data_IF_129687534206
#
_entry.id   IF_129687534206
#
_cell.length_a   1.000
_cell.length_b   1.000
_cell.length_c   1.000
_cell.angle_alpha   90.00
_cell.angle_beta   90.00
_cell.angle_gamma   90.00
#
_symmetry.space_group_name_H-M   'P 1'
#
loop_
_entity.id
_entity.type
_entity.pdbx_description
1 polymer ?
#
# COMPACT_ATOMS: atom_id res chain seq x y z
N UNK A 1 23.95 6.42 10.29
CA UNK A 1 22.64 5.88 10.58
C UNK A 1 21.46 6.75 10.08
N UNK A 2 21.37 6.34 8.71
CA UNK A 2 20.35 7.07 8.16
C UNK A 2 18.85 7.38 8.70
N UNK A 3 18.57 8.20 9.17
CA UNK A 3 17.22 8.34 10.13
C UNK A 3 16.15 7.91 8.69
N UNK A 4 15.58 6.92 8.64
CA UNK A 4 14.66 6.13 8.14
C UNK A 4 13.59 7.18 7.62
N UNK A 5 13.22 8.34 6.80
CA UNK A 5 12.33 9.45 7.52
C UNK A 5 10.96 8.78 7.43
N UNK A 6 10.10 8.90 8.38
CA UNK A 6 8.33 7.90 8.89
C UNK A 6 7.51 8.73 8.65
N UNK A 7 8.04 9.75 7.71
CA UNK A 7 7.04 10.51 7.20
C UNK A 7 6.19 9.93 6.69
N UNK A 8 4.81 9.60 7.28
CA UNK A 8 3.14 9.10 6.75
C UNK A 8 3.52 9.21 4.84
N UNK A 9 3.92 8.86 4.03
CA UNK A 9 4.12 8.84 2.59
C UNK A 9 2.61 8.60 2.18
N UNK A 10 2.45 9.45 0.68
CA UNK A 10 1.29 9.99 0.59
C UNK A 10 1.05 8.54 -0.60
N UNK A 11 -0.10 8.75 -0.90
CA UNK A 11 -0.37 8.02 -2.02
C UNK A 11 0.29 8.03 -3.07
N UNK A 12 0.35 9.37 -3.50
CA UNK A 12 0.56 10.60 -4.86
C UNK A 12 1.82 10.11 -4.51
N UNK A 13 3.10 9.90 -3.81
CA UNK A 13 4.45 10.46 -3.59
C UNK A 13 5.09 8.56 -3.72
N UNK A 14 3.80 8.19 -3.24
CA UNK A 14 4.43 6.47 -3.56
C UNK A 14 4.33 6.09 -4.87
N UNK A 15 2.96 6.49 -5.49
CA UNK A 15 2.81 6.29 -7.22
C UNK A 15 4.06 7.30 -7.56
N UNK A 16 4.03 8.13 -7.56
CA UNK A 16 5.61 9.13 -8.46
C UNK A 16 6.61 8.12 -8.49
N UNK A 17 6.79 8.13 -7.13
CA UNK A 17 8.41 6.81 -7.13
C UNK A 17 8.19 5.93 -7.55
N UNK A 18 7.15 4.85 -7.80
CA UNK A 18 6.99 3.88 -8.28
C UNK A 18 6.83 3.49 -9.64
N UNK A 19 5.38 4.33 -9.75
CA UNK A 19 5.56 3.88 -11.36
C UNK A 19 5.71 5.31 -11.99
N UNK A 20 6.28 6.38 -12.05
CA UNK A 20 6.70 7.80 -12.43
C UNK A 20 5.82 7.98 -13.74
N UNK A 21 4.53 8.26 -13.33
CA UNK A 21 3.66 8.70 -14.26
C UNK A 21 4.23 9.91 -14.60
N UNK A 22 3.74 10.07 -16.41
CA UNK A 22 3.84 11.43 -17.43
C UNK A 22 2.88 11.71 -17.49
N UNK A 23 2.81 13.02 -18.19
CA UNK A 23 1.86 13.83 -18.24
C UNK A 23 1.04 13.03 -20.12
N UNK A 24 1.79 12.58 -20.61
CA UNK A 24 1.71 11.84 -21.63
C UNK A 24 0.92 10.58 -21.25
N UNK A 25 1.50 9.83 -19.98
CA UNK A 25 1.24 8.22 -19.73
C UNK A 25 0.69 8.52 -17.85
N UNK A 26 -0.63 8.99 -17.98
CA UNK A 26 -1.10 9.38 -16.47
C UNK A 26 -1.61 8.23 -15.77
N UNK A 27 -1.34 7.84 -14.26
CA UNK A 27 -1.80 6.98 -14.05
C UNK A 27 -3.21 6.99 -13.62
N UNK A 28 -3.97 5.55 -13.61
CA UNK A 28 -5.19 5.55 -13.01
C UNK A 28 -5.33 4.59 -11.79
N UNK A 29 -6.46 4.48 -11.46
CA UNK A 29 -6.96 3.79 -9.76
C UNK A 29 -8.27 2.67 -10.92
N UNK A 30 -7.86 1.72 -11.05
CA UNK A 30 -8.20 0.54 -11.57
C UNK A 30 -8.97 -0.30 -10.47
N UNK A 31 -8.97 -0.10 -9.44
CA UNK A 31 -9.52 -0.91 -7.58
C UNK A 31 -9.37 -0.14 -6.78
N UNK A 32 -10.68 0.25 -6.15
CA UNK A 32 -9.98 1.13 -5.09
C UNK A 32 -11.77 -0.18 -3.92
N UNK A 33 -10.91 -0.78 -2.52
CA UNK A 33 -12.08 -1.68 -1.79
C UNK A 33 -10.98 -1.76 -0.51
N UNK A 34 -11.34 -2.58 -0.02
CA UNK A 34 -11.27 -2.95 1.69
C UNK A 34 -10.51 -4.24 2.19
N UNK A 35 -9.95 -4.75 2.66
CA UNK A 35 -9.37 -6.23 2.60
C UNK A 35 -10.45 -6.95 3.35
N UNK A 36 -10.70 -8.41 3.03
CA UNK A 36 -11.95 -8.90 4.04
C UNK A 36 -11.18 -8.89 5.34
N UNK A 37 -9.99 -9.40 5.87
CA UNK A 37 -9.69 -10.22 6.88
C UNK A 37 -9.84 -8.47 8.12
N UNK A 38 -9.54 -7.74 7.52
CA UNK A 38 -8.86 -6.39 8.24
C UNK A 38 -9.72 -5.26 8.20
N UNK A 39 -10.62 -5.02 6.97
CA UNK A 39 -11.21 -4.07 6.61
C UNK A 39 -10.38 -2.74 6.05
N UNK A 40 -9.30 -2.81 6.49
CA UNK A 40 -8.47 -2.01 5.45
C UNK A 40 -8.09 -1.33 4.45
N UNK A 41 -8.23 -0.48 3.90
CA UNK A 41 -8.45 0.32 2.47
C UNK A 41 -6.99 -0.31 1.28
N UNK A 42 -7.81 -0.57 0.59
CA UNK A 42 -6.44 -0.61 -0.29
C UNK A 42 -6.72 -0.08 -1.79
N UNK A 43 -5.76 0.59 -2.86
CA UNK A 43 -6.16 0.36 -4.12
C UNK A 43 -4.86 0.08 -5.22
N UNK A 44 -5.32 0.07 -6.26
CA UNK A 44 -5.15 -0.64 -7.25
C UNK A 44 -4.34 0.32 -8.07
N UNK A 45 -3.47 0.98 -8.47
CA UNK A 45 -2.94 2.01 -9.34
C UNK A 45 -2.47 1.11 -11.03
N UNK A 46 -2.09 1.40 -12.02
CA UNK A 46 -1.77 1.30 -12.74
C UNK A 46 -1.52 2.73 -13.74
N UNK A 47 -0.24 2.30 -14.39
CA UNK A 47 0.08 3.43 -15.25
C UNK A 47 0.01 2.55 -16.94
N UNK A 48 -0.67 2.78 -18.10
CA UNK A 48 -0.41 2.12 -19.64
C UNK A 48 0.62 3.21 -20.36
N UNK A 49 1.71 1.97 -20.46
CA UNK A 49 3.01 2.19 -21.35
C UNK A 49 2.69 1.77 -22.47
N UNK A 50 3.51 2.27 -23.62
CA UNK A 50 3.57 2.21 -25.15
C UNK A 50 3.98 0.15 -24.99
N UNK A 51 4.94 -0.21 -24.34
CA UNK A 51 5.43 -1.30 -24.36
C UNK A 51 4.68 -2.23 -23.34
N UNK A 52 3.65 -2.17 -22.16
CA UNK A 52 2.92 -2.96 -21.10
C UNK A 52 2.62 -1.86 -20.08
N UNK A 53 1.60 -2.15 -20.10
CA UNK A 53 1.21 -1.54 -18.48
C UNK A 53 1.40 -2.14 -17.41
N UNK A 54 1.88 -1.45 -16.12
CA UNK A 54 2.60 -1.67 -15.19
C UNK A 54 1.20 -1.04 -14.10
N UNK A 55 0.77 -2.07 -12.98
CA UNK A 55 0.13 -1.83 -11.83
C UNK A 55 0.76 -2.31 -10.21
N UNK A 56 0.03 -1.14 -9.26
CA UNK A 56 0.67 -1.97 -8.26
C UNK A 56 -0.76 -1.34 -7.10
N UNK A 57 -0.41 -2.60 -6.09
CA UNK A 57 -1.14 -2.32 -5.09
C UNK A 57 -1.04 -1.60 -3.70
N UNK A 58 -1.42 -1.10 -3.42
CA UNK A 58 -1.10 -0.05 -1.97
C UNK A 58 -2.10 -0.32 -1.34
N UNK A 59 -1.53 -0.63 0.17
CA UNK A 59 -2.76 -1.17 1.19
C UNK A 59 -2.93 0.18 2.20
N UNK A 60 -3.49 0.50 3.03
CA UNK A 60 -3.41 1.76 4.34
C UNK A 60 -2.79 0.50 4.93
N UNK A 61 -2.46 1.43 5.72
CA UNK A 61 -1.70 0.66 7.20
C UNK A 61 -2.09 1.45 8.41
N UNK A 62 -2.59 0.91 9.40
CA UNK A 62 -2.87 1.84 11.13
C UNK A 62 -2.00 3.13 11.63
N UNK A 63 -1.00 3.04 10.94
CA UNK A 63 -0.35 4.45 11.21
C UNK A 63 -0.56 5.63 10.10
N UNK A 64 -1.65 5.25 9.34
CA UNK A 64 -1.88 6.21 7.94
C UNK A 64 -1.12 6.47 6.96
N UNK A 65 0.04 5.16 6.70
CA UNK A 65 1.14 5.68 5.63
C UNK A 65 0.27 4.48 4.40
N UNK A 66 0.89 4.45 3.73
CA UNK A 66 0.53 3.86 2.44
C UNK A 66 1.97 2.81 2.25
N UNK A 67 1.47 1.72 1.74
CA UNK A 67 2.80 0.25 1.56
C UNK A 67 2.04 -0.76 0.26
N UNK A 68 3.07 -1.00 -0.11
CA UNK A 68 2.92 -2.43 -1.27
C UNK A 68 2.61 -3.68 -0.57
N UNK A 69 2.83 -3.54 0.72
CA UNK A 69 2.37 -4.69 1.21
C UNK A 69 1.23 -5.00 2.52
N UNK A 70 0.22 -5.88 2.18
CA UNK A 70 -0.98 -5.91 3.43
C UNK A 70 -0.08 -6.06 4.23
N UNK A 71 -1.52 -4.79 5.07
CA UNK A 71 -1.17 -5.05 6.40
C UNK A 71 -1.02 -6.28 7.48
N UNK A 72 -0.53 -6.50 8.32
CA UNK A 72 -0.17 -7.60 9.13
C UNK A 72 -1.40 -7.96 9.44
N UNK A 73 -1.64 -9.38 9.21
CA UNK A 73 -3.13 -10.37 9.42
C UNK A 73 -2.27 -10.09 11.03
N UNK A 74 -3.44 -9.32 11.93
CA UNK A 74 -3.58 -10.37 13.20
C UNK A 74 -4.15 -11.20 12.98
N UNK A 75 -3.38 -12.13 13.46
CA UNK A 75 -3.51 -13.64 13.13
C UNK A 75 -3.80 -14.12 14.87
N UNK A 76 -4.40 -15.59 15.17
CA UNK A 76 -4.56 -15.48 16.27
C UNK A 76 -3.58 -15.52 17.24
N UNK A 77 -3.16 -14.88 18.18
CA UNK A 77 -2.60 -14.68 18.95
C UNK A 77 -2.30 -16.20 19.89
N UNK A 78 -1.05 -16.64 20.07
CA UNK A 78 -1.03 -17.94 21.06
C UNK A 78 -0.61 -16.93 22.03
N UNK A 79 -1.46 -16.45 23.11
CA UNK A 79 -1.99 -15.91 24.28
C UNK A 79 -1.02 -17.37 25.06
N UNK A 80 0.42 -17.06 25.28
CA UNK A 80 0.49 -17.85 26.46
C UNK A 80 -0.27 -17.12 28.11
N UNK A 81 -1.32 -17.96 28.79
CA UNK A 81 -1.61 -18.00 29.49
C UNK A 81 -0.47 -18.73 30.81
N UNK A 82 0.02 -17.65 31.54
CA UNK A 82 0.72 -18.29 32.66
C UNK A 82 -0.19 -18.34 33.62
N UNK A 83 -0.41 -19.66 34.03
CA UNK A 83 -1.35 -19.93 34.94
C UNK A 83 -0.08 -19.76 36.31
N UNK A 84 -0.76 -18.86 37.24
CA UNK A 84 -0.12 -18.84 38.56
C UNK A 84 -1.15 -19.12 39.57
#
# INVERSE_FOLDING_TARGET
MTIMNMQQQSLRELVEKWLAPTPATPFRVTRFSRTRDSNRRYVCVEVARPACSVAIVFFRHDDGAWRVFPPRREGPAMAWQQAA
#
